data_IF_449142072112
#
_entry.id   IF_449142072112
#
_cell.length_a   1.000
_cell.length_b   1.000
_cell.length_c   1.000
_cell.angle_alpha   90.00
_cell.angle_beta   90.00
_cell.angle_gamma   90.00
#
_symmetry.space_group_name_H-M   'P 1'
#
loop_
_entity.id
_entity.type
_entity.pdbx_description
1 polymer ?
#
# COMPACT_ATOMS: atom_id res chain seq x y z
N UNK A 1 -0.36 -10.07 19.45
CA UNK A 1 -0.80 -8.89 17.92
C UNK A 1 0.20 -10.30 16.85
N UNK A 2 0.08 -10.47 15.75
CA UNK A 2 0.60 -11.76 14.72
C UNK A 2 1.63 -10.81 13.75
N UNK A 3 1.51 -9.58 13.82
CA UNK A 3 2.40 -8.85 13.11
C UNK A 3 2.34 -8.63 11.57
N UNK A 4 1.15 -9.36 11.04
CA UNK A 4 0.79 -9.16 9.81
C UNK A 4 0.90 -8.27 8.72
N UNK A 5 0.73 -6.85 9.35
CA UNK A 5 0.84 -6.07 8.87
C UNK A 5 1.42 -4.49 9.45
N UNK A 6 1.76 -3.64 8.69
CA UNK A 6 2.97 -2.35 9.56
C UNK A 6 2.48 -1.48 10.61
N UNK A 7 0.80 -1.49 10.73
CA UNK A 7 0.11 -0.55 11.56
C UNK A 7 -1.51 -0.98 11.98
N UNK A 8 -1.84 -0.70 13.15
CA UNK A 8 -3.29 -0.56 13.56
C UNK A 8 -4.47 -0.75 12.08
N UNK A 9 -3.82 1.32 11.51
CA UNK A 9 -4.74 1.76 10.63
C UNK A 9 -4.71 0.55 9.37
N UNK A 10 -3.49 -0.29 9.27
CA UNK A 10 -3.54 -0.71 7.84
C UNK A 10 -4.54 -1.95 8.13
N UNK A 11 -4.53 -2.73 9.82
CA UNK A 11 -5.12 -3.84 9.80
C UNK A 11 -6.24 -3.58 9.81
N UNK A 12 -7.20 -2.36 10.58
CA UNK A 12 -8.37 -1.96 10.00
C UNK A 12 -8.91 -1.78 8.80
N UNK A 13 -8.29 -0.77 7.61
CA UNK A 13 -8.67 -0.44 6.17
C UNK A 13 -8.72 -1.69 5.52
N UNK A 14 -7.43 -2.96 5.84
CA UNK A 14 -7.45 -4.14 5.20
C UNK A 14 -8.64 -4.69 5.60
N UNK A 15 -9.56 -5.09 6.68
CA UNK A 15 -10.67 -5.62 6.92
C UNK A 15 -11.88 -5.23 6.10
N UNK A 16 -12.04 -3.66 6.48
CA UNK A 16 -12.72 -2.68 5.90
C UNK A 16 -12.91 -2.98 4.22
N UNK A 17 -11.97 -3.47 3.33
CA UNK A 17 -11.87 -3.61 2.52
C UNK A 17 -12.33 -5.06 2.15
N UNK A 18 -12.22 -5.66 3.05
CA UNK A 18 -12.84 -7.24 2.82
C UNK A 18 -11.97 -8.32 2.07
N UNK A 19 -10.53 -7.34 1.94
CA UNK A 19 -9.14 -8.17 2.11
C UNK A 19 -8.45 -9.16 3.11
N UNK A 20 -9.08 -9.62 3.78
CA UNK A 20 -8.57 -10.45 5.20
C UNK A 20 -9.93 -11.03 5.16
N UNK A 21 -9.58 -12.70 5.49
CA UNK A 21 -10.01 -13.57 6.17
C UNK A 21 -9.81 -14.33 6.97
N UNK A 22 -10.64 -14.92 7.90
CA UNK A 22 -10.45 -15.39 8.80
C UNK A 22 -11.29 -16.84 8.94
N UNK A 23 -10.43 -18.09 8.77
CA UNK A 23 -10.89 -19.28 8.35
C UNK A 23 -11.65 -19.59 7.12
N UNK A 24 -10.83 -19.11 6.16
CA UNK A 24 -11.49 -18.99 4.92
C UNK A 24 -13.10 -17.41 4.50
N UNK A 25 -13.36 -17.38 5.77
CA UNK A 25 -14.27 -16.56 5.73
C UNK A 25 -13.65 -15.19 5.48
N UNK A 26 -14.47 -14.32 4.41
CA UNK A 26 -14.08 -12.92 4.71
C UNK A 26 -14.64 -12.11 6.03
N UNK A 27 -13.41 -11.06 6.90
CA UNK A 27 -13.61 -10.74 7.83
C UNK A 27 -14.79 -9.53 7.97
N UNK A 28 -15.78 -9.28 8.65
CA UNK A 28 -16.90 -8.45 8.35
C UNK A 28 -16.38 -7.02 9.11
N UNK A 29 -15.69 -7.26 10.28
CA UNK A 29 -15.36 -6.29 10.59
C UNK A 29 -13.99 -5.83 12.04
N UNK A 30 -13.18 -4.99 12.05
CA UNK A 30 -11.79 -5.18 12.41
C UNK A 30 -11.97 -5.43 13.97
N UNK A 31 -13.05 -5.21 14.93
CA UNK A 31 -13.09 -5.90 16.05
C UNK A 31 -13.97 -6.90 16.28
N UNK A 32 -13.83 -7.97 14.92
CA UNK A 32 -14.53 -9.51 14.99
C UNK A 32 -13.82 -10.29 16.40
N UNK A 33 -14.32 -10.73 17.53
CA UNK A 33 -13.65 -11.39 18.30
C UNK A 33 -13.05 -13.00 17.14
N UNK A 34 -11.78 -13.41 17.15
CA UNK A 34 -11.55 -14.44 16.80
C UNK A 34 -10.93 -15.16 17.53
N UNK A 35 -10.88 -16.99 17.56
CA UNK A 35 -10.25 -17.73 18.19
C UNK A 35 -8.52 -17.41 18.08
N UNK A 36 -7.95 -17.32 19.32
CA UNK A 36 -6.14 -16.93 18.96
C UNK A 36 -5.62 -18.10 17.68
N UNK A 37 -6.18 -19.25 17.35
CA UNK A 37 -5.85 -20.40 16.49
C UNK A 37 -6.62 -20.08 15.57
N UNK A 38 -7.09 -19.05 14.90
CA UNK A 38 -7.24 -18.94 13.83
C UNK A 38 -6.70 -18.68 12.53
N UNK A 39 -6.73 -19.07 11.30
CA UNK A 39 -6.15 -19.10 10.43
C UNK A 39 -5.95 -17.55 10.00
N UNK A 40 -5.30 -16.10 10.08
CA UNK A 40 -5.78 -15.09 9.19
C UNK A 40 -4.93 -15.15 7.74
N UNK A 41 -5.71 -14.80 6.91
CA UNK A 41 -5.12 -14.32 5.53
C UNK A 41 -5.35 -12.56 5.08
N UNK A 42 -4.53 -12.56 4.27
CA UNK A 42 -4.62 -10.83 3.86
C UNK A 42 -4.50 -11.10 2.52
N UNK A 43 -4.81 -10.70 1.42
CA UNK A 43 -4.82 -10.55 -0.04
C UNK A 43 -5.54 -9.25 -0.40
N UNK A 44 -4.08 -8.68 0.05
CA UNK A 44 -4.43 -6.78 -0.07
C UNK A 44 -3.02 -6.09 -1.21
N UNK A 45 -3.78 -6.21 -2.93
CA UNK A 45 -2.28 -5.72 -3.06
C UNK A 45 -1.48 -4.66 -3.21
N UNK A 46 -1.96 -3.23 -1.98
CA UNK A 46 -1.27 -2.65 -1.32
C UNK A 46 -0.33 -2.96 -0.25
N UNK A 47 -0.45 -4.04 -0.16
CA UNK A 47 0.60 -4.61 1.40
C UNK A 47 1.65 -3.93 1.54
N UNK A 48 2.46 -4.21 0.39
CA UNK A 48 3.56 -3.74 -0.03
C UNK A 48 3.90 -2.53 -0.12
N UNK A 49 2.90 -1.35 -0.23
CA UNK A 49 3.59 -0.41 -0.53
C UNK A 49 3.13 0.22 0.69
N UNK A 50 3.85 1.97 1.06
CA UNK A 50 3.71 2.51 2.06
C UNK A 50 2.41 3.40 1.79
N UNK A 51 1.73 3.32 0.97
CA UNK A 51 0.26 4.13 0.81
C UNK A 51 0.13 3.12 -0.17
N UNK A 52 -1.67 3.37 -0.42
CA UNK A 52 -2.51 2.31 -1.12
C UNK A 52 -2.45 2.95 -2.64
N UNK A 53 -2.28 4.42 -2.42
CA UNK A 53 -2.23 5.32 -4.25
C UNK A 53 -0.98 4.78 -5.12
N UNK A 54 -0.11 3.94 -4.23
CA UNK A 54 0.67 3.10 -5.21
C UNK A 54 0.23 2.99 -6.20
N UNK A 55 -1.40 1.69 -6.08
CA UNK A 55 -1.66 1.23 -6.84
C UNK A 55 -2.63 1.85 -8.37
N UNK A 56 -2.50 3.66 -7.99
CA UNK A 56 -3.21 4.32 -9.37
C UNK A 56 -1.89 4.83 -9.82
N UNK A 57 -0.37 4.86 -9.53
CA UNK A 57 0.28 4.98 -10.38
C UNK A 57 1.09 3.53 -10.93
N UNK A 58 0.64 2.52 -10.08
CA UNK A 58 1.18 1.55 -11.18
C UNK A 58 0.01 0.83 -12.61
N UNK A 59 -1.04 1.45 -12.15
CA UNK A 59 -2.59 0.94 -12.98
C UNK A 59 -1.75 1.97 -14.43
N UNK A 60 -1.76 3.50 -13.91
CA UNK A 60 -1.12 4.41 -14.85
C UNK A 60 -0.12 4.11 -16.15
N UNK A 61 0.90 3.53 -15.01
CA UNK A 61 2.15 3.15 -15.95
C UNK A 61 1.80 2.08 -16.71
N UNK A 62 1.33 1.10 -16.38
CA UNK A 62 0.98 -0.18 -16.86
C UNK A 62 -0.16 0.29 -18.26
N UNK A 63 -1.28 1.04 -18.17
CA UNK A 63 -2.26 1.35 -19.09
C UNK A 63 -1.61 2.28 -20.14
N UNK A 64 -0.76 2.88 -19.65
CA UNK A 64 -0.10 4.22 -20.66
C UNK A 64 1.34 3.22 -21.29
N UNK A 65 2.02 2.70 -20.92
CA UNK A 65 3.26 1.57 -21.35
C UNK A 65 4.62 2.82 -20.80
N UNK A 66 3.92 3.67 -19.61
CA UNK A 66 5.09 4.29 -19.41
C UNK A 66 6.28 3.86 -18.49
N UNK A 67 7.70 3.65 -19.03
CA UNK A 67 8.73 2.99 -18.26
C UNK A 67 9.55 3.78 -17.67
N UNK A 68 9.53 4.28 -16.54
CA UNK A 68 10.46 5.14 -15.69
C UNK A 68 11.81 4.88 -15.41
N UNK A 69 12.01 3.34 -15.57
CA UNK A 69 13.61 3.11 -15.67
C UNK A 69 15.03 3.68 -16.08
N UNK A 70 15.75 4.15 -15.41
CA UNK A 70 16.88 5.46 -15.70
C UNK A 70 16.21 7.01 -15.97
N UNK A 71 15.31 7.14 -15.71
CA UNK A 71 14.41 8.64 -15.36
C UNK A 71 14.52 8.70 -14.31
N UNK A 72 14.76 10.42 -14.23
CA UNK A 72 14.48 11.18 -12.87
C UNK A 72 13.12 11.31 -13.04
N UNK A 73 12.28 11.34 -12.08
CA UNK A 73 11.07 11.49 -11.83
C UNK A 73 10.44 13.24 -10.71
N UNK A 74 9.65 13.76 -10.99
CA UNK A 74 9.11 14.40 -9.77
C UNK A 74 8.19 14.19 -9.16
N UNK A 75 7.39 13.62 -8.24
CA UNK A 75 6.29 13.04 -7.48
C UNK A 75 6.05 14.52 -6.67
N UNK A 76 4.49 14.92 -7.34
CA UNK A 76 3.80 16.18 -6.64
C UNK A 76 2.86 15.76 -6.31
N UNK A 77 3.00 16.12 -4.35
CA UNK A 77 2.12 15.44 -3.57
C UNK A 77 2.61 14.57 -2.98
N UNK A 78 3.60 13.96 -2.79
CA UNK A 78 4.21 12.73 -2.57
C UNK A 78 4.03 11.87 -1.48
N UNK A 79 3.16 12.97 -0.52
CA UNK A 79 2.76 12.81 1.34
C UNK A 79 3.18 11.44 1.78
N UNK A 80 3.12 10.37 1.82
CA UNK A 80 3.69 8.89 2.40
C UNK A 80 4.38 8.33 1.82
N UNK A 81 4.83 8.32 0.46
CA UNK A 81 5.37 8.06 -0.53
C UNK A 81 5.18 7.39 -1.12
N UNK A 82 3.63 7.11 -1.51
CA UNK A 82 3.15 5.45 -2.67
C UNK A 82 4.21 5.74 -3.70
N UNK A 83 3.54 6.78 -4.54
CA UNK A 83 4.09 6.97 -5.18
C UNK A 83 5.79 6.94 -5.67
N UNK A 84 6.47 7.76 -5.22
CA UNK A 84 7.50 7.56 -5.16
C UNK A 84 8.57 6.24 -4.64
N UNK A 85 7.55 5.54 -3.79
CA UNK A 85 8.04 4.05 -3.89
C UNK A 85 8.44 3.41 -5.28
N UNK A 86 6.98 3.29 -5.94
CA UNK A 86 6.86 2.78 -7.31
C UNK A 86 7.63 3.16 -7.82
N UNK A 87 7.98 4.68 -8.19
CA UNK A 87 9.08 5.06 -9.14
C UNK A 87 10.32 4.64 -9.19
N UNK A 88 10.53 4.36 -7.68
CA UNK A 88 11.81 3.77 -7.47
C UNK A 88 12.19 2.51 -7.70
N UNK A 89 10.86 1.54 -7.13
CA UNK A 89 11.26 0.01 -7.62
C UNK A 89 11.26 -0.25 -8.63
N UNK A 90 10.75 0.79 -9.64
CA UNK A 90 10.52 0.11 -10.84
C UNK A 90 11.78 1.09 -12.39
N UNK A 91 12.30 1.21 -11.29
CA UNK A 91 14.09 1.40 -11.82
C UNK A 91 13.96 3.48 -11.98
N UNK A 92 13.34 3.92 -11.60
CA UNK A 92 13.65 5.69 -11.76
C UNK A 92 15.33 5.60 -11.55
N UNK A 93 15.70 6.73 -11.64
CA UNK A 93 17.16 6.89 -11.06
C UNK A 93 17.50 7.98 -10.32
N UNK A 94 16.37 8.80 -9.98
CA UNK A 94 15.84 9.57 -9.18
C UNK A 94 15.02 9.86 -9.06
N UNK A 95 14.24 10.48 -7.78
CA UNK A 95 12.74 11.04 -7.45
C UNK A 95 12.88 12.24 -6.67
N UNK A 96 12.48 13.32 -7.06
CA UNK A 96 12.22 14.52 -6.38
C UNK A 96 10.85 14.66 -6.04
N UNK A 97 10.89 14.29 -4.33
CA UNK A 97 9.55 13.89 -3.40
C UNK A 97 9.09 15.47 -3.03
N UNK A 98 7.93 16.27 -3.78
CA UNK A 98 7.12 17.58 -3.33
C UNK A 98 6.14 17.17 -2.61
N UNK A 99 6.10 18.07 -1.52
CA UNK A 99 4.98 18.28 -0.60
C UNK A 99 4.52 19.12 0.17
N UNK A 100 3.70 19.47 0.33
CA UNK A 100 2.87 21.03 1.53
C UNK A 100 2.71 20.28 2.72
N UNK A 101 2.52 19.09 2.88
CA UNK A 101 2.12 18.57 4.36
C UNK A 101 3.42 18.51 5.31
N UNK A 102 3.01 18.91 6.62
CA UNK A 102 4.35 18.74 7.85
C UNK A 102 4.55 17.31 8.12
N UNK A 103 5.56 16.81 8.23
CA UNK A 103 5.92 15.34 8.91
C UNK A 103 4.96 14.28 7.87
N UNK A 104 5.40 14.21 6.70
CA UNK A 104 4.92 13.05 5.96
C UNK A 104 5.74 11.97 5.30
N UNK A 105 7.26 12.41 5.81
CA UNK A 105 8.25 11.37 5.41
C UNK A 105 9.18 11.29 6.62
#
# INVERSE_FOLDING_TARGET
QRGLVASRSRARDAVERGTVTVDGAIARKPGQNVSPQCLVVIDDPAQGYVSRAALKLIGGLDHFGLDPAGREALDIGASTGGFTQVLLERGASHVTAIDVGHGQM
#
